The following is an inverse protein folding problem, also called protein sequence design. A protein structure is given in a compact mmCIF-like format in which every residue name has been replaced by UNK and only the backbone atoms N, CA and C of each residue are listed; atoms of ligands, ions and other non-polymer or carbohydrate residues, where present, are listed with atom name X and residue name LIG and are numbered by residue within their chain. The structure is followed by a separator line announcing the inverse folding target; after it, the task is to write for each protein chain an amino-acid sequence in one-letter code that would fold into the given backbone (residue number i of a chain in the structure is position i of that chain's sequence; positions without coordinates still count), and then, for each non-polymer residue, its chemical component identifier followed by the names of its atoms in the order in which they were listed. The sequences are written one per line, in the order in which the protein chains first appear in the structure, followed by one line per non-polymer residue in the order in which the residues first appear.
data_IF_504840965156
#
_entry.id   IF_504840965156
#
_cell.length_a   1.000
_cell.length_b   1.000
_cell.length_c   1.000
_cell.angle_alpha   90.00
_cell.angle_beta   90.00
_cell.angle_gamma   90.00
#
_symmetry.space_group_name_H-M   'P 1'
#
loop_
_entity.id
_entity.type
_entity.pdbx_description
1 polymer ?
#
# COMPACT_ATOMS: atom_id res chain seq x y z
N UNK A 1 9.00 6.81 18.73
CA UNK A 1 9.87 7.02 17.74
C UNK A 1 8.55 7.45 16.28
N UNK A 2 8.59 8.36 16.01
CA UNK A 2 7.75 8.90 15.20
C UNK A 2 8.05 7.29 13.99
N UNK A 3 6.91 7.02 13.21
CA UNK A 3 6.62 5.44 12.36
C UNK A 3 7.34 6.39 11.25
N UNK A 4 8.14 5.74 10.27
CA UNK A 4 9.08 6.63 9.10
C UNK A 4 7.77 6.72 8.33
N UNK A 5 6.74 5.73 8.01
CA UNK A 5 5.92 5.81 6.90
C UNK A 5 4.77 6.49 7.32
N UNK A 6 4.22 7.88 7.02
CA UNK A 6 2.71 8.24 7.32
C UNK A 6 2.01 7.25 6.68
N UNK A 7 1.99 6.45 5.91
CA UNK A 7 1.29 5.78 5.47
C UNK A 7 0.93 3.97 5.58
N UNK A 8 2.51 3.83 6.89
CA UNK A 8 2.19 2.19 7.47
C UNK A 8 2.16 2.22 8.37
N UNK A 9 1.79 2.05 9.08
CA UNK A 9 1.23 1.65 10.24
C UNK A 9 1.72 0.49 11.49
N UNK A 10 1.65 -0.49 10.53
CA UNK A 10 2.45 -1.75 10.72
C UNK A 10 3.68 -1.81 11.33
N UNK A 11 4.05 -2.78 12.18
CA UNK A 11 6.00 -2.90 12.46
C UNK A 11 6.84 -2.90 10.76
N UNK A 12 7.54 -2.64 10.42
CA UNK A 12 8.59 -2.33 9.37
C UNK A 12 8.79 -3.82 8.79
N UNK A 13 9.35 -4.39 10.11
CA UNK A 13 9.81 -5.80 9.65
C UNK A 13 8.46 -6.92 9.14
N UNK A 14 7.45 -6.31 9.19
CA UNK A 14 5.73 -7.21 8.29
C UNK A 14 6.12 -6.45 6.91
N UNK A 15 6.65 -5.35 6.56
CA UNK A 15 6.54 -5.10 5.09
C UNK A 15 6.97 -5.78 3.96
N UNK A 16 6.64 -6.03 2.93
CA UNK A 16 7.30 -6.67 1.98
C UNK A 16 8.73 -6.27 1.73
N UNK A 17 9.54 -6.84 1.26
CA UNK A 17 11.29 -6.61 0.96
C UNK A 17 11.72 -6.38 2.32
N UNK A 18 11.23 -6.15 3.68
CA UNK A 18 12.01 -6.17 4.70
C UNK A 18 13.51 -7.25 4.77
N UNK A 19 14.44 -6.34 4.91
CA UNK A 19 16.03 -7.33 5.01
C UNK A 19 16.67 -7.38 6.13
N UNK A 20 16.34 -6.03 7.34
CA UNK A 20 17.21 -6.02 8.47
C UNK A 20 18.26 -5.03 8.15
N UNK A 21 19.23 -5.40 9.08
CA UNK A 21 20.31 -4.33 9.14
C UNK A 21 21.34 -4.51 8.17
N UNK A 22 21.93 -3.78 7.94
CA UNK A 22 23.67 -4.15 6.70
C UNK A 22 23.73 -2.65 5.88
N UNK A 23 24.11 -2.45 4.78
CA UNK A 23 24.73 -1.32 4.52
C UNK A 23 23.82 -1.28 3.13
N UNK A 24 23.21 0.10 2.86
CA UNK A 24 22.41 0.32 1.87
C UNK A 24 22.95 0.51 0.31
N UNK A 25 22.44 0.21 -0.40
CA UNK A 25 22.99 0.29 -2.06
C UNK A 25 22.89 1.45 -2.46
N UNK A 26 22.23 2.48 -1.62
CA UNK A 26 21.94 3.61 -2.50
C UNK A 26 22.89 4.45 -2.05
N UNK A 27 23.38 4.37 -0.76
CA UNK A 27 24.01 5.44 -0.47
C UNK A 27 25.96 4.63 0.82
N UNK A 28 25.41 3.42 0.47
CA UNK A 28 26.65 2.66 1.26
C UNK A 28 26.86 3.24 3.03
N UNK A 29 26.00 3.61 3.33
CA UNK A 29 25.44 3.89 4.90
C UNK A 29 25.19 2.51 5.53
N UNK A 30 25.49 2.16 7.15
CA UNK A 30 25.23 1.26 7.27
C UNK A 30 23.79 1.36 8.16
N UNK A 31 22.81 0.50 8.37
CA UNK A 31 21.47 0.85 8.36
C UNK A 31 20.83 -0.24 9.34
N UNK A 32 19.62 0.38 10.52
CA UNK A 32 18.78 -1.10 11.26
C UNK A 32 18.32 -1.36 10.52
N UNK A 33 17.29 -1.01 9.29
CA UNK A 33 16.34 -1.27 8.71
C UNK A 33 16.08 -0.48 7.32
N UNK A 34 16.06 -2.07 6.28
CA UNK A 34 16.65 -2.06 5.05
C UNK A 34 15.16 -2.79 4.22
N UNK A 35 15.01 -2.35 2.82
CA UNK A 35 13.59 -3.12 2.28
C UNK A 35 14.29 -2.86 0.90
N UNK A 36 14.24 -4.60 0.29
CA UNK A 36 14.73 -4.83 -0.69
C UNK A 36 13.62 -4.03 -2.03
N UNK A 37 14.69 -4.16 -3.14
CA UNK A 37 13.66 -3.70 -4.05
C UNK A 37 13.53 -4.56 -5.21
N UNK A 38 12.17 -4.70 -5.73
CA UNK A 38 11.64 -5.69 -6.72
C UNK A 38 11.56 -4.95 -7.51
N UNK A 39 10.82 -5.85 -8.62
CA UNK A 39 11.23 -6.03 -9.92
C UNK A 39 10.24 -4.26 -10.58
N UNK A 40 9.43 -3.75 -9.84
CA UNK A 40 8.30 -2.16 -9.60
C UNK A 40 9.35 -1.28 -9.18
N UNK A 41 10.55 -1.58 -8.63
CA UNK A 41 11.42 -0.60 -8.26
C UNK A 41 11.89 0.71 -8.80
N UNK A 42 12.16 1.41 -8.18
CA UNK A 42 13.01 2.48 -9.33
C UNK A 42 13.56 3.62 -8.82
N UNK A 43 15.60 3.74 -9.10
CA UNK A 43 15.36 5.07 -8.33
C UNK A 43 15.14 6.68 -9.38
N UNK A 44 15.12 6.66 -8.03
CA UNK A 44 14.74 8.59 -8.32
C UNK A 44 15.78 9.62 -8.26
N UNK A 45 16.22 10.30 -9.23
CA UNK A 45 17.42 11.69 -8.73
C UNK A 45 17.98 12.13 -10.52
N UNK A 46 18.39 13.14 -9.60
CA UNK A 46 18.97 14.20 -11.12
C UNK A 46 20.12 13.38 -12.02
N UNK A 47 20.80 12.54 -11.54
CA UNK A 47 21.73 11.77 -12.34
C UNK A 47 21.50 10.06 -12.14
N UNK A 48 22.17 9.64 -13.93
CA UNK A 48 22.06 8.22 -14.21
C UNK A 48 23.09 7.60 -13.00
N UNK A 49 22.77 7.26 -12.09
CA UNK A 49 23.29 6.30 -11.53
C UNK A 49 23.10 4.88 -12.15
N UNK A 50 23.96 3.92 -12.21
CA UNK A 50 23.12 2.51 -12.88
C UNK A 50 22.01 2.37 -11.83
N UNK A 51 21.17 1.79 -12.45
CA UNK A 51 20.12 1.19 -12.34
C UNK A 51 20.60 0.11 -10.81
N UNK A 52 19.49 0.05 -10.00
CA UNK A 52 20.42 -0.76 -8.74
C UNK A 52 20.12 -2.19 -9.76
N UNK A 53 20.70 -3.57 -8.91
CA UNK A 53 20.96 -4.83 -8.89
C UNK A 53 19.55 -4.94 -8.71
N UNK A 54 18.52 -5.94 -9.47
CA UNK A 54 17.34 -6.15 -8.79
C UNK A 54 17.78 -7.07 -7.28
N UNK A 55 17.22 -7.10 -6.66
CA UNK A 55 16.79 -7.77 -5.12
C UNK A 55 18.15 -6.81 -4.30
N UNK A 56 18.26 -5.35 -4.50
CA UNK A 56 19.25 -3.88 -3.96
C UNK A 56 18.39 -4.19 -2.53
N UNK A 57 18.88 -4.15 -1.86
CA UNK A 57 18.40 -3.17 -0.36
C UNK A 57 18.78 -1.40 -0.24
N UNK A 58 17.76 -1.07 0.47
CA UNK A 58 17.23 0.24 0.35
C UNK A 58 17.58 0.47 2.00
N UNK A 59 18.07 1.74 2.51
CA UNK A 59 17.77 2.16 3.98
C UNK A 59 16.45 3.12 4.16
N UNK A 60 15.81 3.06 5.21
CA UNK A 60 14.67 3.98 5.48
C UNK A 60 14.87 5.30 4.91
N UNK A 61 15.62 5.79 5.31
CA UNK A 61 16.47 7.08 4.75
C UNK A 61 16.63 7.51 3.64
N UNK A 62 16.83 6.72 3.11
CA UNK A 62 17.22 6.65 1.10
C UNK A 62 15.93 6.86 0.45
N UNK A 63 14.68 5.96 1.02
CA UNK A 63 13.69 5.75 0.46
C UNK A 63 12.50 7.13 1.21
N UNK A 64 13.00 7.53 2.53
CA UNK A 64 12.08 8.58 2.81
C UNK A 64 12.69 9.87 1.92
N UNK A 65 13.68 10.24 1.70
CA UNK A 65 14.26 11.15 0.64
C UNK A 65 13.97 10.79 -0.32
N UNK A 66 13.00 9.76 -1.08
CA UNK A 66 12.70 10.10 -2.56
C UNK A 66 13.51 9.53 -3.81
N UNK A 67 15.11 8.76 -2.98
CA UNK A 67 15.53 8.39 -4.17
C UNK A 67 14.95 6.98 -4.64
N UNK A 68 14.22 6.56 -4.29
CA UNK A 68 13.31 4.97 -4.39
C UNK A 68 12.01 5.65 -4.80
N UNK A 69 11.64 5.26 -5.47
CA UNK A 69 10.02 4.80 -5.65
C UNK A 69 9.90 3.68 -6.14
N UNK A 70 8.51 2.98 -5.78
CA UNK A 70 7.81 1.73 -6.00
C UNK A 70 6.83 1.89 -6.38
N UNK A 71 6.56 0.79 -7.70
CA UNK A 71 4.82 0.56 -8.24
C UNK A 71 4.40 -0.01 -7.48
N UNK A 72 2.76 1.04 -7.33
CA UNK A 72 2.21 0.77 -6.13
C UNK A 72 0.61 0.18 -6.64
N UNK A 73 -0.13 -1.22 -6.62
CA UNK A 73 -1.00 -1.35 -6.62
C UNK A 73 -2.24 -1.09 -6.14
N UNK A 74 -3.65 -0.15 -6.54
CA UNK A 74 -4.23 0.03 -6.17
C UNK A 74 -6.04 -0.32 -6.21
N UNK A 75 -6.91 0.05 -5.47
CA UNK A 75 -8.22 -0.15 -6.16
C UNK A 75 -8.90 0.76 -7.04
N UNK A 76 -7.85 2.01 -7.85
CA UNK A 76 -7.54 2.56 -8.94
C UNK A 76 -6.73 2.32 -9.93
N UNK A 77 -6.18 1.30 -9.62
CA UNK A 77 -4.89 1.37 -10.71
C UNK A 77 -3.78 1.09 -9.96
N UNK A 78 -2.18 0.50 -10.74
CA UNK A 78 -1.51 0.83 -10.67
C UNK A 78 -0.79 2.60 -10.57
N UNK A 79 -0.11 2.98 -9.71
CA UNK A 79 0.82 4.13 -9.32
C UNK A 79 2.14 4.32 -9.44
N UNK A 80 2.79 4.46 -10.92
CA UNK A 80 3.92 4.67 -11.27
C UNK A 80 4.68 5.88 -10.56
N UNK A 81 5.85 6.16 -10.33
CA UNK A 81 6.41 7.94 -9.84
C UNK A 81 6.16 8.56 -11.03
N UNK A 82 5.97 8.14 -12.33
CA UNK A 82 5.05 9.34 -13.16
C UNK A 82 3.59 10.09 -13.12
N UNK A 83 3.47 8.91 -12.61
CA UNK A 83 1.82 9.02 -12.50
C UNK A 83 1.66 9.84 -10.94
N UNK A 84 2.26 9.17 -10.46
CA UNK A 84 2.56 9.93 -8.96
C UNK A 84 2.95 11.82 -8.88
N UNK A 85 4.07 11.99 -9.91
CA UNK A 85 4.13 13.46 -10.44
C UNK A 85 3.08 14.07 -10.82
N UNK A 86 2.33 13.18 -11.90
CA UNK A 86 1.25 13.69 -12.48
C UNK A 86 -0.24 13.78 -12.05
N UNK A 87 0.08 13.34 -10.54
CA UNK A 87 -1.46 13.39 -9.54
C UNK A 87 -2.25 12.76 -10.17
N UNK A 88 -2.49 11.62 -10.94
CA UNK A 88 -3.33 10.47 -11.45
C UNK A 88 -2.28 8.97 -11.13
N UNK A 89 -3.76 7.95 -11.09
CA UNK A 89 -3.70 6.91 -10.73
C UNK A 89 -3.29 6.23 -12.45
N UNK A 90 -2.30 5.33 -13.12
CA UNK A 90 -2.57 4.64 -14.36
C UNK A 90 -3.77 4.37 -15.08
N UNK A 91 -4.98 3.95 -13.69
CA UNK A 91 -5.97 3.76 -14.59
C UNK A 91 -6.42 2.58 -14.08
N UNK A 92 -8.05 2.26 -14.26
CA UNK A 92 -8.59 0.88 -14.99
C UNK A 92 -9.38 1.00 -15.91
N UNK A 93 -9.83 0.32 -16.94
CA UNK A 93 -10.52 -0.46 -17.95
C UNK A 93 -12.11 0.04 -17.43
N UNK A 94 -12.78 0.58 -17.63
CA UNK A 94 -13.87 0.72 -17.69
C UNK A 94 -14.58 1.17 -15.88
N UNK A 95 -13.80 2.07 -15.25
CA UNK A 95 -13.90 2.91 -14.03
C UNK A 95 -14.82 3.66 -14.37
N UNK A 96 -16.12 3.27 -13.75
CA UNK A 96 -17.66 4.80 -14.01
C UNK A 96 -17.21 5.35 -12.30
N UNK A 97 -16.94 4.99 -11.22
CA UNK A 97 -17.08 5.65 -10.08
C UNK A 97 -16.03 5.40 -9.39
N UNK A 98 -15.75 6.18 -8.55
CA UNK A 98 -14.51 6.75 -7.26
C UNK A 98 -15.17 7.43 -6.35
N UNK A 99 -15.59 7.10 -5.40
CA UNK A 99 -16.39 7.92 -4.02
C UNK A 99 -15.15 9.11 -4.06
N UNK A 100 -15.73 10.58 -4.08
CA UNK A 100 -14.99 11.72 -3.78
C UNK A 100 -13.60 12.12 -4.00
N UNK A 101 -13.66 11.78 -5.56
CA UNK A 101 -12.62 11.50 -6.29
C UNK A 101 -12.97 11.84 -8.14
N UNK A 102 -12.16 12.69 -8.67
CA UNK A 102 -12.71 13.20 -10.12
C UNK A 102 -11.76 11.90 -10.66
N UNK A 103 -11.91 11.69 -11.99
CA UNK A 103 -12.18 10.92 -12.97
C UNK A 103 -11.68 11.42 -14.18
N UNK A 104 -10.36 11.04 -15.18
CA UNK A 104 -9.94 11.79 -16.40
C UNK A 104 -11.06 11.29 -17.52
N UNK A 105 -11.10 11.52 -18.25
CA UNK A 105 -11.77 11.15 -19.46
C UNK A 105 -10.86 10.28 -19.69
N UNK A 106 -11.66 8.50 -20.30
CA UNK A 106 -11.15 7.33 -20.80
C UNK A 106 -10.16 7.97 -21.84
N UNK A 107 -9.36 7.21 -21.93
CA UNK A 107 -7.80 7.42 -22.85
C UNK A 107 -8.03 6.51 -23.89
N UNK A 108 -7.28 6.21 -25.07
CA UNK A 108 -7.75 5.74 -26.54
C UNK A 108 -7.71 4.18 -26.19
N UNK A 109 -7.31 3.59 -24.80
CA UNK A 109 -7.79 1.90 -24.55
C UNK A 109 -8.81 1.95 -23.49
N UNK A 110 -9.64 3.33 -23.52
CA UNK A 110 -10.77 3.30 -22.33
C UNK A 110 -10.27 3.07 -21.28
N UNK A 111 -9.16 3.48 -20.81
CA UNK A 111 -8.62 3.25 -19.74
C UNK A 111 -8.97 4.76 -18.84
N UNK A 112 -9.65 4.26 -17.74
CA UNK A 112 -10.10 6.35 -16.61
C UNK A 112 -9.01 6.06 -15.48
N UNK A 113 -8.58 6.84 -15.34
CA UNK A 113 -7.53 7.40 -14.15
C UNK A 113 -8.18 8.54 -13.14
N UNK A 114 -8.14 8.26 -12.05
CA UNK A 114 -8.59 9.18 -10.74
C UNK A 114 -7.16 10.17 -10.38
N UNK A 115 -8.15 11.57 -10.30
CA UNK A 115 -7.43 12.21 -10.17
C UNK A 115 -6.89 12.17 -8.57
N UNK A 116 -5.72 12.31 -7.68
CA UNK A 116 -5.28 12.21 -6.79
C UNK A 116 -4.06 13.20 -6.62
N UNK A 117 -4.08 14.19 -5.44
CA UNK A 117 -3.03 15.41 -5.39
C UNK A 117 -1.44 14.55 -5.08
N UNK A 118 -0.34 14.63 -6.33
CA UNK A 118 0.59 14.22 -6.35
C UNK A 118 1.51 14.32 -4.90
N UNK A 119 1.40 14.91 -4.04
CA UNK A 119 1.67 14.57 -2.57
C UNK A 119 1.57 13.53 -2.08
N UNK A 120 0.42 13.00 -2.62
CA UNK A 120 -0.37 11.60 -1.68
C UNK A 120 -0.02 10.16 -2.65
N UNK A 121 0.17 10.95 -3.58
CA UNK A 121 0.76 9.64 -4.25
C UNK A 121 2.23 9.23 -4.31
N UNK A 122 3.05 10.28 -4.19
CA UNK A 122 4.64 10.70 -3.82
C UNK A 122 4.51 10.10 -2.22
N UNK A 123 3.68 10.02 -1.62
CA UNK A 123 3.67 8.93 -0.63
C UNK A 123 3.69 7.74 -0.38
N UNK A 124 2.30 7.47 -1.35
CA UNK A 124 2.48 6.15 -1.58
C UNK A 124 3.45 5.79 -2.13
N UNK A 125 3.99 5.56 -3.10
CA UNK A 125 5.02 5.38 -3.75
C UNK A 125 6.49 5.12 -3.42
N UNK A 126 6.62 5.78 -2.01
CA UNK A 126 7.51 6.17 -0.92
C UNK A 126 7.22 5.04 -0.02
N UNK A 127 6.41 4.48 0.15
CA UNK A 127 5.68 4.08 1.28
C UNK A 127 6.16 2.32 1.35
N UNK A 128 6.54 1.68 1.79
CA UNK A 128 6.59 0.32 1.46
C UNK A 128 5.11 -0.70 1.35
N UNK A 129 5.42 -1.81 0.82
CA UNK A 129 4.87 -2.40 0.38
C UNK A 129 4.14 -3.48 1.64
N UNK A 130 3.30 -4.25 1.57
CA UNK A 130 3.18 -5.07 2.49
C UNK A 130 3.17 -6.60 1.90
N UNK A 131 3.41 -7.81 3.05
CA UNK A 131 3.25 -9.23 2.17
C UNK A 131 1.73 -9.88 1.70
N UNK A 132 1.61 -10.32 0.62
CA UNK A 132 0.54 -11.07 0.20
C UNK A 132 1.04 -11.68 -0.97
N UNK A 133 0.14 -12.89 -1.64
CA UNK A 133 0.30 -13.53 -2.72
C UNK A 133 -0.71 -13.20 -3.46
N UNK A 134 -2.02 -12.43 -3.67
CA UNK A 134 -2.54 -12.06 -4.45
C UNK A 134 -1.90 -10.46 -5.63
N UNK A 135 -1.16 -10.01 -4.48
CA UNK A 135 -1.01 -8.91 -4.70
C UNK A 135 -0.99 -7.62 -3.78
N UNK A 136 -0.60 -6.69 -4.12
CA UNK A 136 -0.65 -5.55 -2.83
C UNK A 136 -2.17 -4.70 -3.56
N UNK A 137 -2.88 -4.16 -2.74
CA UNK A 137 -4.10 -3.07 -3.35
C UNK A 137 -4.46 -2.40 -2.41
N UNK A 138 -3.46 -1.05 -2.40
CA UNK A 138 -3.94 0.01 -1.33
C UNK A 138 -4.82 0.80 -1.75
N UNK A 139 -5.90 1.18 -0.45
CA UNK A 139 -7.13 1.99 -0.42
C UNK A 139 -6.87 3.52 -1.01
N UNK A 140 -8.49 4.51 -0.84
CA UNK A 140 -8.34 5.45 -0.96
C UNK A 140 -9.60 5.83 -0.03
N UNK A 141 -9.60 7.19 0.81
CA UNK A 141 -10.76 7.25 1.25
C UNK A 141 -10.54 9.16 1.45
N UNK A 142 -11.90 9.67 1.31
CA UNK A 142 -11.31 11.13 1.59
C UNK A 142 -10.23 11.93 0.88
N UNK A 143 -10.04 11.65 -0.47
CA UNK A 143 -9.32 12.18 -1.06
C UNK A 143 -7.32 12.10 -1.02
N UNK A 144 -7.64 11.09 -0.09
CA UNK A 144 -6.00 10.55 0.56
C UNK A 144 -6.25 9.25 0.59
N UNK A 145 -4.80 8.19 0.03
CA UNK A 145 -4.41 7.45 0.26
C UNK A 145 -4.76 6.89 2.03
N UNK A 146 -5.25 5.58 2.32
CA UNK A 146 -5.08 5.36 3.32
C UNK A 146 -3.89 4.27 4.34
N UNK A 147 -3.98 4.50 5.45
CA UNK A 147 -2.73 4.04 6.17
C UNK A 147 -3.12 2.79 6.58
N UNK A 148 -2.24 1.83 5.52
CA UNK A 148 -1.83 0.04 6.21
C UNK A 148 -1.65 0.03 7.74
N UNK A 149 -2.88 -0.75 8.64
CA UNK A 149 -2.53 -0.54 9.77
C UNK A 149 -2.17 -1.91 10.40
N UNK A 150 -2.08 -3.21 9.28
CA UNK A 150 -1.18 -4.69 9.62
C UNK A 150 -2.52 -5.54 9.02
N UNK A 151 -2.35 -6.76 8.99
CA UNK A 151 -3.15 -7.67 9.02
C UNK A 151 -3.73 -7.89 10.10
N UNK A 152 -5.43 -8.49 10.49
CA UNK A 152 -6.19 -8.57 11.26
C UNK A 152 -6.37 -10.08 11.38
N UNK A 153 -6.15 -10.66 12.59
CA UNK A 153 -6.64 -11.73 13.23
C UNK A 153 -8.21 -11.26 13.99
N UNK A 154 -8.83 -12.91 14.43
CA UNK A 154 -10.11 -12.30 14.43
C UNK A 154 -10.22 -11.49 16.06
N UNK A 155 -9.02 -11.44 16.79
CA UNK A 155 -9.23 -10.52 18.11
C UNK A 155 -9.21 -10.03 17.64
N UNK A 156 -8.32 -9.17 16.55
CA UNK A 156 -8.37 -7.87 15.99
C UNK A 156 -9.62 -7.04 15.55
N UNK A 157 -10.02 -8.45 15.06
CA UNK A 157 -11.44 -7.74 14.19
C UNK A 157 -12.34 -7.24 15.46
N UNK A 158 -12.45 -7.98 16.09
CA UNK A 158 -13.65 -7.68 18.11
C UNK A 158 -12.81 -7.04 18.72
N UNK A 159 -11.92 -6.34 19.03
CA UNK A 159 -10.56 -5.41 19.56
C UNK A 159 -11.50 -4.44 19.15
N UNK A 160 -11.30 -3.97 17.75
CA UNK A 160 -11.47 -2.62 16.64
C UNK A 160 -12.93 -2.44 16.69
N UNK A 161 -13.79 -3.77 16.47
CA UNK A 161 -14.85 -3.36 15.95
C UNK A 161 -16.09 -4.23 17.05
N UNK A 162 -16.64 -3.31 18.10
CA UNK A 162 -17.18 -4.49 19.10
C UNK A 162 -18.36 -5.01 19.04
N UNK A 163 -19.37 -4.08 18.22
CA UNK A 163 -20.93 -4.05 18.50
C UNK A 163 -21.66 -5.52 17.36
N UNK A 164 -20.92 -5.57 16.26
CA UNK A 164 -21.22 -6.98 15.93
C UNK A 164 -19.83 -7.38 15.21
N UNK A 165 -18.98 -7.99 15.64
CA UNK A 165 -17.77 -7.67 14.73
C UNK A 165 -17.96 -8.90 13.37
N UNK A 166 -18.86 -9.49 13.33
CA UNK A 166 -19.03 -10.37 12.25
C UNK A 166 -19.70 -9.49 11.36
N UNK A 167 -20.93 -8.76 11.47
CA UNK A 167 -21.71 -8.00 10.55
C UNK A 167 -20.28 -6.68 9.70
N UNK A 168 -19.51 -6.29 11.14
CA UNK A 168 -18.89 -5.61 10.85
C UNK A 168 -17.40 -5.82 10.10
N UNK A 169 -16.86 -7.17 9.84
CA UNK A 169 -15.99 -7.71 8.82
C UNK A 169 -16.63 -7.60 7.73
N UNK A 170 -18.32 -8.00 7.63
CA UNK A 170 -18.60 -8.11 5.83
C UNK A 170 -18.59 -6.79 5.45
N UNK A 171 -19.15 -5.61 5.92
CA UNK A 171 -19.21 -4.24 5.76
C UNK A 171 -17.74 -3.47 5.49
N UNK A 172 -16.03 -4.03 5.91
CA UNK A 172 -15.20 -3.23 5.86
C UNK A 172 -14.28 -4.18 4.79
N UNK A 173 -14.09 -5.28 5.31
CA UNK A 173 -13.42 -6.08 4.07
C UNK A 173 -14.00 -6.32 2.55
N UNK A 174 -13.54 -5.87 1.60
CA UNK A 174 -13.95 -6.26 0.38
C UNK A 174 -13.27 -7.91 0.02
N UNK A 175 -14.14 -9.06 -0.33
CA UNK A 175 -14.35 -10.17 -0.45
C UNK A 175 -14.76 -10.76 0.91
N UNK A 176 -14.66 -10.23 2.03
CA UNK A 176 -15.31 -11.27 3.10
C UNK A 176 -16.52 -12.15 3.16
N UNK A 177 -16.69 -13.07 3.36
CA UNK A 177 -17.71 -13.69 3.37
C UNK A 177 -18.54 -14.57 4.65
N UNK A 178 -19.92 -14.69 5.54
CA UNK A 178 -19.91 -15.13 6.42
C UNK A 178 -19.33 -15.97 7.04
N UNK A 179 -18.84 -17.17 6.14
CA UNK A 179 -18.16 -18.42 6.45
C UNK A 179 -16.78 -18.44 7.08
N UNK A 180 -16.46 -16.64 6.13
CA UNK A 180 -15.10 -17.08 6.96
C UNK A 180 -15.15 -16.64 8.73
N UNK A 181 -15.99 -15.73 8.82
CA UNK A 181 -15.96 -15.67 10.57
C UNK A 181 -15.95 -16.96 11.06
N UNK A 182 -17.27 -17.62 10.81
CA UNK A 182 -17.93 -18.88 11.22
C UNK A 182 -16.39 -20.17 11.73
N UNK A 183 -15.59 -20.40 10.21
CA UNK A 183 -14.47 -21.47 9.94
C UNK A 183 -13.13 -20.52 11.40
N UNK A 184 -13.14 -19.40 11.70
CA UNK A 184 -12.02 -18.79 12.29
C UNK A 184 -11.17 -18.27 11.46
N UNK A 185 -10.95 -16.57 11.56
CA UNK A 185 -10.02 -16.19 10.38
C UNK A 185 -8.93 -16.74 10.24
N UNK A 186 -8.06 -16.58 11.99
CA UNK A 186 -6.55 -17.35 12.03
C UNK A 186 -6.53 -18.63 11.63
N UNK A 187 -7.34 -19.50 10.91
CA UNK A 187 -7.32 -20.98 10.84
C UNK A 187 -8.05 -21.18 9.29
N UNK A 188 -7.99 -19.80 8.40
CA UNK A 188 -8.06 -20.00 7.14
C UNK A 188 -6.82 -19.87 6.31
N UNK A 189 -6.41 -20.53 5.17
CA UNK A 189 -5.46 -19.71 4.37
C UNK A 189 -5.98 -18.42 3.22
N UNK A 190 -6.22 -16.85 4.73
CA UNK A 190 -6.84 -16.25 4.08
C UNK A 190 -6.27 -14.75 5.04
N UNK A 191 -5.69 -14.34 4.43
CA UNK A 191 -4.97 -12.86 5.74
C UNK A 191 -6.11 -11.91 5.09
N UNK A 192 -6.19 -11.41 5.80
CA UNK A 192 -7.27 -9.76 5.93
C UNK A 192 -5.90 -8.30 6.37
N UNK A 193 -6.04 -7.87 5.17
CA UNK A 193 -5.13 -7.02 5.49
C UNK A 193 -6.22 -5.17 5.59
N UNK A 194 -5.77 -4.96 7.05
CA UNK A 194 -6.88 -3.44 7.04
C UNK A 194 -5.75 -2.04 6.84
N UNK A 195 -7.04 -1.25 6.21
CA UNK A 195 -6.38 0.24 6.09
C UNK A 195 -7.24 1.09 7.07
N UNK A 196 -6.66 2.54 7.90
CA UNK A 196 -7.56 3.44 8.14
C UNK A 196 -7.68 4.83 7.60
N UNK A 197 -8.48 5.58 7.60
CA UNK A 197 -8.56 6.83 6.77
C UNK A 197 -7.95 7.68 8.07
N UNK A 198 -7.21 8.86 7.53
CA UNK A 198 -6.56 9.58 8.45
C UNK A 198 -7.66 11.09 8.54
N UNK A 199 -8.75 10.83 7.88
CA UNK A 199 -9.67 12.31 8.12
C UNK A 199 -10.52 12.02 8.53
N UNK A 200 -10.98 10.37 8.72
CA UNK A 200 -12.93 10.27 9.22
C UNK A 200 -12.34 9.11 10.24
N UNK A 201 -11.16 8.70 10.29
CA UNK A 201 -11.07 7.15 11.07
C UNK A 201 -11.43 6.02 10.62
N UNK A 202 -12.83 5.96 8.89
CA UNK A 202 -12.57 4.46 8.87
C UNK A 202 -12.06 3.88 8.42
N UNK A 203 -12.09 2.43 8.76
CA UNK A 203 -11.78 1.19 8.54
C UNK A 203 -12.37 1.11 7.10
N UNK A 204 -11.42 0.01 6.47
CA UNK A 204 -11.47 -0.36 5.40
C UNK A 204 -10.57 -1.67 5.28
N UNK A 205 -10.68 -2.82 4.09
CA UNK A 205 -9.59 -4.20 4.07
C UNK A 205 -10.20 -4.35 2.72
N UNK A 206 -9.02 -5.60 2.48
CA UNK A 206 -9.89 -6.58 1.71
C UNK A 206 -8.85 -7.92 1.98
N UNK A 207 -9.36 -8.96 1.92
CA UNK A 207 -8.87 -10.20 2.07
C UNK A 207 -7.92 -10.55 0.70
N UNK A 208 -6.69 -11.55 0.98
CA UNK A 208 -6.23 -12.27 0.44
C UNK A 208 -5.80 -13.62 0.57
N UNK A 209 -5.13 -14.35 -0.17
CA UNK A 209 -4.91 -15.69 0.27
C UNK A 209 -2.98 -15.79 0.96
N UNK A 210 -3.27 -16.80 1.74
CA UNK A 210 -1.53 -16.86 2.73
C UNK A 210 -0.81 -17.90 2.51
#
# INVERSE_FOLDING_TARGET
MSQPFPLFAAPLAEASGYTGAGPCEVCGAEADERLRLDGGSRIVGPEERPAPHRDAAVCVPCLRAGQVAFIRDTEFGMVLWEDAVAGRTHGVPDLRWADGFPLTEPNEDGWVSVEIPPMVLLELVRTPGYQTWQGERWLFCCGSAMVYIGRWTRDDVVRHLPADPEAALLAIFDGAEAWMWQHGIDDLAIDFHAFRCRSCDRVRGHTDMS
#
